data_IF_389996802533
#
_entry.id   IF_389996802533
#
_cell.length_a   1.000
_cell.length_b   1.000
_cell.length_c   1.000
_cell.angle_alpha   90.00
_cell.angle_beta   90.00
_cell.angle_gamma   90.00
#
_symmetry.space_group_name_H-M   'P 1'
#
loop_
_entity.id
_entity.type
_entity.pdbx_description
1 polymer ?
#
# COMPACT_ATOMS: atom_id res chain seq x y z
N UNK A 1 14.15 2.85 6.60
CA UNK A 1 13.45 2.10 7.86
C UNK A 1 12.28 1.41 8.19
N UNK A 2 12.07 0.64 9.25
CA UNK A 2 10.74 0.06 9.54
C UNK A 2 9.88 0.49 9.74
N UNK A 3 8.81 -0.45 9.55
CA UNK A 3 7.13 0.35 9.96
C UNK A 3 7.39 1.02 11.45
N UNK A 4 7.27 2.37 11.60
CA UNK A 4 7.17 2.52 13.25
C UNK A 4 8.72 2.67 13.95
N UNK A 5 9.43 3.00 13.01
CA UNK A 5 11.11 3.13 13.90
C UNK A 5 10.75 4.86 13.74
N UNK A 6 9.92 5.94 13.55
CA UNK A 6 10.07 7.47 13.77
C UNK A 6 10.60 8.28 12.81
N UNK A 7 10.46 7.62 11.55
CA UNK A 7 10.75 8.36 10.44
C UNK A 7 10.33 9.85 9.96
N UNK A 8 9.14 9.87 10.64
CA UNK A 8 8.29 11.27 10.81
C UNK A 8 8.87 12.02 11.56
N UNK A 9 9.46 11.96 12.91
CA UNK A 9 10.16 12.85 13.88
C UNK A 9 11.34 13.40 13.13
N UNK A 10 12.16 12.07 12.76
CA UNK A 10 13.33 12.76 11.66
C UNK A 10 13.27 14.15 10.38
N UNK A 11 11.98 13.72 10.27
CA UNK A 11 11.45 14.63 9.09
C UNK A 11 11.24 15.75 9.80
N UNK A 12 10.63 15.93 10.70
CA UNK A 12 10.70 17.34 11.89
C UNK A 12 11.56 17.85 11.84
N UNK A 13 12.67 16.85 12.58
CA UNK A 13 13.83 17.66 12.90
C UNK A 13 15.03 18.34 12.17
N UNK A 14 14.76 17.61 10.43
CA UNK A 14 15.66 18.17 9.56
C UNK A 14 14.67 19.32 9.25
N UNK A 15 13.62 19.51 9.12
CA UNK A 15 12.69 20.63 8.90
C UNK A 15 13.42 21.82 9.71
N UNK A 16 12.94 21.30 10.94
CA UNK A 16 13.43 22.61 12.03
C UNK A 16 14.78 23.01 11.70
N UNK A 17 15.90 22.08 11.87
CA UNK A 17 16.89 22.72 11.17
C UNK A 17 17.13 23.89 10.26
N UNK A 18 16.33 23.35 9.05
CA UNK A 18 15.95 24.13 7.90
C UNK A 18 15.42 25.46 8.23
N UNK A 19 14.41 25.39 8.62
CA UNK A 19 13.91 26.54 9.02
C UNK A 19 14.80 27.67 9.87
N UNK A 20 15.67 27.26 10.72
CA UNK A 20 16.31 28.40 11.69
C UNK A 20 17.62 28.40 10.44
N UNK A 21 17.44 27.64 9.55
CA UNK A 21 18.24 28.77 8.40
C UNK A 21 17.77 29.62 7.19
N UNK A 22 16.50 29.82 7.89
CA UNK A 22 15.46 31.08 7.19
C UNK A 22 15.10 29.82 5.84
N UNK A 23 15.46 28.83 5.48
CA UNK A 23 14.75 28.43 4.16
C UNK A 23 13.71 27.30 4.62
N UNK A 24 12.71 26.76 3.10
CA UNK A 24 11.54 25.97 3.47
C UNK A 24 11.61 24.35 2.97
N UNK A 25 10.51 24.32 3.65
CA UNK A 25 10.37 22.82 3.07
C UNK A 25 8.85 22.34 2.15
N UNK A 26 9.54 21.32 1.67
CA UNK A 26 8.43 20.55 0.64
C UNK A 26 8.34 19.26 1.50
N UNK A 27 6.77 18.55 1.51
CA UNK A 27 7.04 17.79 2.37
C UNK A 27 5.75 17.17 1.42
N UNK A 28 5.92 15.72 0.66
CA UNK A 28 4.60 14.96 0.01
C UNK A 28 4.93 14.00 0.49
N UNK A 29 3.39 13.41 0.87
CA UNK A 29 2.62 12.22 1.65
C UNK A 29 1.56 11.63 0.61
N UNK A 30 1.90 10.32 0.24
CA UNK A 30 0.64 9.61 -0.44
C UNK A 30 -0.59 10.30 0.05
N UNK A 31 -1.49 10.79 -0.78
CA UNK A 31 -2.97 10.93 -0.84
C UNK A 31 -4.15 10.60 0.48
N UNK A 32 -3.83 8.92 0.34
CA UNK A 32 -4.13 8.51 1.67
C UNK A 32 -3.17 8.52 2.80
N UNK A 33 -2.40 8.64 3.19
CA UNK A 33 -1.32 9.02 4.16
C UNK A 33 -1.85 10.78 4.81
N UNK A 34 -2.15 11.68 3.99
CA UNK A 34 -3.10 12.89 4.38
C UNK A 34 -4.10 12.91 5.38
N UNK A 35 -3.65 12.22 6.22
CA UNK A 35 -5.23 11.77 7.21
C UNK A 35 -5.00 13.13 8.42
N UNK A 36 -5.90 13.53 8.86
CA UNK A 36 -6.26 14.68 10.05
C UNK A 36 -4.68 14.49 11.06
N UNK A 37 -4.86 13.29 11.40
CA UNK A 37 -3.69 13.36 12.39
C UNK A 37 -2.23 13.37 11.95
N UNK A 38 -1.84 13.05 10.95
CA UNK A 38 -0.50 13.79 9.87
C UNK A 38 -0.30 15.02 10.08
N UNK A 39 -1.37 15.76 9.58
CA UNK A 39 -1.72 16.97 9.54
C UNK A 39 -1.35 17.56 10.53
N UNK A 40 -2.28 16.96 12.00
CA UNK A 40 -2.46 17.95 13.52
C UNK A 40 -0.66 17.64 13.67
N UNK A 41 -0.49 16.48 13.54
CA UNK A 41 1.15 16.64 14.26
C UNK A 41 2.11 17.60 13.31
N UNK A 42 2.01 17.76 12.22
CA UNK A 42 2.52 19.50 11.50
C UNK A 42 2.21 20.61 12.20
N UNK A 43 1.34 20.34 12.30
CA UNK A 43 0.21 21.69 12.42
C UNK A 43 0.87 22.00 14.64
N UNK A 44 1.06 20.94 15.28
CA UNK A 44 1.44 20.97 16.75
C UNK A 44 2.60 21.90 17.00
N UNK A 45 3.39 21.33 15.65
CA UNK A 45 4.81 21.87 16.17
C UNK A 45 5.43 23.05 14.88
N UNK A 46 4.48 23.57 14.10
CA UNK A 46 5.04 24.36 12.87
C UNK A 46 3.79 25.14 12.95
N UNK A 47 3.52 26.83 12.85
CA UNK A 47 2.95 27.50 12.68
C UNK A 47 2.31 27.87 11.14
N UNK A 48 3.44 27.97 10.18
CA UNK A 48 3.35 28.16 9.02
C UNK A 48 3.46 27.53 7.96
N UNK A 49 2.29 26.55 8.09
CA UNK A 49 2.21 25.79 6.57
C UNK A 49 0.89 25.71 5.58
N UNK A 50 1.05 25.33 4.29
CA UNK A 50 0.17 25.06 3.74
C UNK A 50 -0.12 23.90 3.38
N UNK A 51 -1.02 23.05 3.21
CA UNK A 51 -1.91 22.21 2.84
C UNK A 51 -2.31 22.06 1.43
N UNK A 52 -1.82 21.03 0.62
CA UNK A 52 -2.00 20.83 -0.80
C UNK A 52 -2.85 19.14 -0.85
N UNK A 53 -3.84 19.30 -1.20
CA UNK A 53 -4.58 17.98 -1.71
C UNK A 53 -5.73 17.98 -2.69
N UNK A 54 -6.41 17.35 -2.78
CA UNK A 54 -7.24 16.82 -3.89
C UNK A 54 -8.64 17.04 -3.38
N UNK A 55 -8.87 17.13 -1.94
CA UNK A 55 -10.28 17.25 -0.68
C UNK A 55 -10.19 18.64 -0.77
N UNK A 56 -9.22 19.67 -1.33
CA UNK A 56 -9.50 20.94 -1.24
C UNK A 56 -10.57 20.88 -2.49
N UNK A 57 -11.79 22.12 -2.03
CA UNK A 57 -12.28 23.08 -2.89
C UNK A 57 -11.75 24.02 -4.31
N UNK A 58 -11.69 24.34 -4.90
CA UNK A 58 -11.22 25.46 -5.81
C UNK A 58 -10.16 26.24 -5.05
N UNK A 59 -11.42 27.32 -4.59
CA UNK A 59 -11.47 28.10 -3.78
C UNK A 59 -10.48 27.70 -2.49
N UNK A 60 -10.22 26.92 -1.73
CA UNK A 60 -9.25 26.59 -0.63
C UNK A 60 -7.93 26.20 -0.98
N UNK A 61 -8.26 25.83 -2.61
CA UNK A 61 -6.50 25.42 -3.29
C UNK A 61 -6.02 26.84 -3.86
N UNK A 62 -6.61 27.92 -4.16
CA UNK A 62 -6.52 28.98 -4.38
C UNK A 62 -5.89 29.53 -3.27
N UNK A 63 -6.91 30.00 -2.48
CA UNK A 63 -6.08 30.71 -1.61
C UNK A 63 -5.05 29.74 -0.85
N UNK A 64 -4.75 28.42 -0.31
CA UNK A 64 -3.22 27.87 -0.50
C UNK A 64 -2.05 28.48 -1.16
N UNK A 65 -2.22 28.50 -2.52
CA UNK A 65 -1.62 28.76 -3.38
C UNK A 65 -1.31 29.92 -3.40
N UNK A 66 -2.02 31.09 -3.07
CA UNK A 66 -1.43 32.63 -2.82
C UNK A 66 -1.18 33.04 -1.40
N UNK A 67 -1.04 32.15 -0.30
CA UNK A 67 -0.08 32.20 0.95
C UNK A 67 1.36 31.48 0.70
N UNK A 68 0.98 30.39 -0.52
CA UNK A 68 2.78 30.39 -0.90
C UNK A 68 3.42 31.13 -1.37
N UNK A 69 2.73 31.71 -2.34
CA UNK A 69 3.20 32.69 -3.31
C UNK A 69 3.55 34.06 -2.40
N UNK A 70 2.61 34.28 -1.60
CA UNK A 70 2.75 36.02 -0.47
C UNK A 70 3.87 35.64 0.13
N UNK A 71 4.70 34.13 0.24
CA UNK A 71 5.35 34.24 1.40
C UNK A 71 5.27 33.97 2.91
N UNK A 72 3.87 34.07 2.79
CA UNK A 72 2.98 33.71 4.37
C UNK A 72 3.38 32.72 4.54
N UNK A 73 4.05 31.16 4.39
CA UNK A 73 3.95 29.77 5.11
C UNK A 73 5.34 29.18 4.59
N UNK A 74 5.97 28.78 5.67
CA UNK A 74 7.42 28.07 5.13
C UNK A 74 7.83 26.64 5.25
N UNK A 75 6.32 25.88 4.97
CA UNK A 75 6.55 24.66 4.81
C UNK A 75 4.77 23.87 4.34
N UNK A 76 5.37 23.38 3.44
CA UNK A 76 3.89 22.71 2.17
C UNK A 76 4.47 21.32 2.29
N UNK A 77 2.69 20.46 3.10
CA UNK A 77 2.86 19.27 3.18
C UNK A 77 1.63 19.13 2.05
N UNK A 78 1.72 17.81 1.37
CA UNK A 78 0.85 17.62 0.23
C UNK A 78 0.62 16.16 -0.51
N UNK A 79 -0.31 16.39 -1.02
CA UNK A 79 -0.11 14.87 -2.20
C UNK A 79 0.97 15.31 -3.10
N UNK A 80 1.07 14.42 -4.30
CA UNK A 80 1.79 14.75 -5.53
C UNK A 80 1.70 15.96 -6.19
N UNK A 81 0.87 16.52 -6.27
CA UNK A 81 0.72 18.00 -6.85
C UNK A 81 1.47 18.78 -6.08
N UNK A 82 1.61 18.51 -4.65
CA UNK A 82 2.37 19.91 -3.89
C UNK A 82 3.76 19.89 -4.34
N UNK A 83 4.34 19.37 -5.34
CA UNK A 83 5.58 19.28 -6.15
C UNK A 83 5.66 20.55 -6.55
N UNK A 84 5.01 21.00 -7.30
CA UNK A 84 4.68 22.51 -7.86
C UNK A 84 4.29 23.63 -7.45
N UNK A 85 4.10 23.65 -6.10
CA UNK A 85 3.53 24.97 -5.34
C UNK A 85 5.02 25.78 -5.08
N UNK A 86 4.91 27.22 -5.50
CA UNK A 86 5.69 28.33 -5.42
C UNK A 86 6.70 29.20 -4.59
N UNK A 87 7.15 27.53 -3.94
CA UNK A 87 7.67 28.07 -2.65
C UNK A 87 9.64 28.31 -3.24
N UNK A 88 9.59 29.88 -2.74
CA UNK A 88 10.92 30.38 -2.91
C UNK A 88 11.75 29.38 -1.94
N UNK A 89 13.01 29.24 -2.00
CA UNK A 89 13.92 29.46 -0.83
C UNK A 89 14.01 28.47 -0.01
N UNK A 90 13.85 27.15 -1.11
CA UNK A 90 13.90 25.42 -0.40
C UNK A 90 14.98 25.45 0.07
N UNK A 91 14.91 24.52 1.05
CA UNK A 91 15.95 24.30 2.22
C UNK A 91 16.49 22.61 2.22
N UNK A 92 14.70 22.01 1.81
CA UNK A 92 14.72 20.51 1.89
C UNK A 92 12.91 19.65 0.98
N UNK A 93 13.28 18.53 0.41
CA UNK A 93 12.62 18.45 -0.20
C UNK A 93 11.95 17.06 0.63
N UNK A 94 11.16 16.74 0.80
CA UNK A 94 11.11 14.69 1.81
C UNK A 94 9.64 14.83 0.58
N UNK A 95 10.05 13.03 0.41
CA UNK A 95 8.98 12.51 -0.12
C UNK A 95 8.69 11.14 0.46
N UNK A 96 7.89 11.24 1.56
CA UNK A 96 7.20 10.10 2.87
C UNK A 96 6.73 8.38 1.84
N UNK A 97 6.87 7.48 1.91
CA UNK A 97 6.29 6.64 1.19
C UNK A 97 6.34 6.58 0.04
N UNK A 98 7.99 6.66 -0.33
CA UNK A 98 8.58 6.82 -1.62
C UNK A 98 7.67 6.21 -2.95
N UNK A 99 7.94 4.85 -2.20
CA UNK A 99 7.80 3.87 -3.35
C UNK A 99 6.15 3.82 -3.55
N UNK A 100 5.47 4.69 -3.24
CA UNK A 100 3.90 4.90 -3.68
C UNK A 100 3.61 5.29 -4.65
N UNK A 101 2.85 4.54 -5.54
CA UNK A 101 2.57 4.36 -7.06
C UNK A 101 1.81 5.75 -7.62
N UNK A 102 1.12 7.00 -6.63
CA UNK A 102 1.07 7.81 -6.24
C UNK A 102 1.18 9.12 -6.60
N UNK A 103 2.42 8.82 -6.63
CA UNK A 103 3.77 9.73 -6.94
C UNK A 103 3.53 10.07 -8.69
N UNK A 104 3.13 8.85 -9.27
CA UNK A 104 3.17 8.49 -10.46
C UNK A 104 1.75 9.20 -11.03
N UNK A 105 1.97 10.79 -12.53
CA UNK A 105 0.55 10.56 -12.81
C UNK A 105 0.11 9.90 -14.23
N UNK A 106 -0.83 8.84 -14.27
CA UNK A 106 -1.38 7.93 -15.10
C UNK A 106 -1.78 8.69 -16.22
N UNK A 107 -2.71 10.10 -16.05
CA UNK A 107 -3.55 10.87 -16.78
C UNK A 107 -2.34 12.15 -17.38
N UNK A 108 -2.78 13.09 -18.60
CA UNK A 108 -2.08 14.01 -19.02
C UNK A 108 -2.59 15.20 -17.61
N UNK A 109 -1.05 16.35 -17.69
CA UNK A 109 0.07 15.65 -18.08
C UNK A 109 0.88 14.92 -17.23
N UNK A 110 1.68 13.60 -18.07
CA UNK A 110 2.47 12.53 -17.36
C UNK A 110 3.59 13.11 -16.21
N UNK A 111 3.55 12.86 -15.35
CA UNK A 111 5.07 13.12 -14.33
C UNK A 111 5.38 12.24 -13.87
N UNK A 112 6.51 11.91 -13.05
CA UNK A 112 6.87 11.25 -11.28
C UNK A 112 7.05 12.62 -10.66
N UNK A 113 6.56 12.52 -9.50
CA UNK A 113 6.60 13.72 -8.48
C UNK A 113 7.99 13.46 -7.80
N UNK A 114 8.95 11.91 -8.11
CA UNK A 114 9.92 12.07 -7.41
C UNK A 114 11.38 12.53 -8.29
N UNK A 115 11.21 12.43 -9.99
CA UNK A 115 11.68 13.32 -10.94
C UNK A 115 11.38 14.76 -10.79
N UNK A 116 10.50 15.12 -10.62
CA UNK A 116 10.06 16.82 -10.44
C UNK A 116 10.85 17.21 -9.32
N UNK A 117 10.84 16.41 -8.13
CA UNK A 117 11.66 17.01 -6.41
C UNK A 117 12.95 16.68 -6.53
N UNK A 118 13.73 15.50 -7.63
CA UNK A 118 15.25 15.57 -8.50
C UNK A 118 15.42 16.85 -8.87
N UNK A 119 14.75 17.47 -10.20
CA UNK A 119 15.14 18.50 -10.74
C UNK A 119 15.15 20.04 -9.76
N UNK A 120 14.06 19.99 -8.50
CA UNK A 120 13.68 21.43 -7.73
C UNK A 120 15.09 21.40 -6.90
N UNK A 121 15.38 20.13 -6.30
CA UNK A 121 16.39 19.76 -5.29
C UNK A 121 17.53 20.38 -5.77
N UNK A 122 17.78 20.01 -6.93
CA UNK A 122 19.51 20.53 -8.02
C UNK A 122 19.17 22.10 -8.39
N UNK A 123 18.06 22.60 -8.34
CA UNK A 123 17.64 23.75 -8.49
C UNK A 123 18.06 25.06 -7.82
N UNK A 124 17.55 24.33 -6.13
CA UNK A 124 17.82 25.07 -5.12
C UNK A 124 19.10 24.50 -4.47
N UNK A 125 19.81 23.58 -4.73
CA UNK A 125 20.56 23.48 -4.03
C UNK A 125 20.43 22.90 -2.60
N UNK A 126 19.22 22.24 -2.43
CA UNK A 126 19.00 21.23 -1.32
C UNK A 126 18.79 19.94 -1.46
N UNK A 127 18.72 19.26 0.18
CA UNK A 127 18.69 17.64 -0.28
C UNK A 127 17.23 17.41 -0.33
N UNK A 128 17.35 15.79 -1.05
CA UNK A 128 15.98 15.23 -1.29
C UNK A 128 16.08 14.15 -0.44
N UNK A 129 15.27 14.17 0.52
CA UNK A 129 14.77 12.51 0.98
C UNK A 129 13.63 11.97 0.73
N UNK A 130 13.83 10.81 0.18
CA UNK A 130 13.29 9.53 0.85
C UNK A 130 12.91 8.35 1.46
N UNK A 131 11.68 8.59 1.53
CA UNK A 131 11.27 7.74 3.06
C UNK A 131 10.76 6.65 2.96
N UNK A 132 10.71 5.48 3.11
CA UNK A 132 10.33 4.24 3.13
C UNK A 132 11.04 3.04 3.93
N UNK A 133 10.05 2.42 4.24
CA UNK A 133 9.94 0.96 5.02
C UNK A 133 10.05 0.18 4.16
N UNK A 134 9.48 0.01 3.48
CA UNK A 134 9.88 -0.82 1.83
C UNK A 134 10.16 0.06 0.84
N UNK A 135 11.51 0.20 0.56
CA UNK A 135 11.91 1.34 -0.99
C UNK A 135 11.13 0.46 -2.23
N UNK A 136 11.07 1.29 -2.97
CA UNK A 136 11.35 1.07 -4.39
C UNK A 136 12.43 0.44 -4.87
N UNK A 137 12.34 -1.18 -5.74
CA UNK A 137 13.34 -1.53 -6.31
C UNK A 137 14.21 -0.74 -6.62
N UNK A 138 13.90 0.30 -8.00
CA UNK A 138 14.45 1.24 -8.25
C UNK A 138 15.51 2.15 -7.48
N UNK A 139 14.61 2.61 -6.37
CA UNK A 139 15.18 3.54 -5.24
C UNK A 139 16.44 3.10 -4.74
N UNK A 140 16.11 1.88 -4.18
CA UNK A 140 16.88 0.81 -3.53
C UNK A 140 18.27 0.45 -4.23
N UNK A 141 18.36 0.20 -5.22
CA UNK A 141 19.29 -0.23 -6.62
C UNK A 141 20.51 0.72 -6.79
N UNK A 142 19.53 2.15 -6.68
CA UNK A 142 20.24 3.58 -6.56
C UNK A 142 21.38 3.61 -5.39
N UNK A 143 20.83 3.58 -4.33
CA UNK A 143 20.88 3.46 -2.99
C UNK A 143 22.50 2.39 -2.78
N UNK A 144 22.33 0.83 -3.50
CA UNK A 144 23.17 0.06 -3.40
C UNK A 144 24.37 0.47 -4.07
N UNK A 145 24.15 1.11 -5.46
CA UNK A 145 25.05 1.35 -6.29
C UNK A 145 25.84 2.76 -5.89
N UNK A 146 25.63 3.07 -4.78
CA UNK A 146 26.09 4.97 -4.55
C UNK A 146 25.71 6.03 -4.85
N UNK A 147 24.66 6.07 -6.23
CA UNK A 147 23.95 6.76 -6.37
C UNK A 147 22.98 7.70 -5.98
N UNK A 148 22.63 7.17 -4.50
CA UNK A 148 21.85 7.70 -3.19
C UNK A 148 22.25 7.27 -1.88
N UNK A 149 22.67 8.13 -1.14
CA UNK A 149 23.11 7.92 0.46
C UNK A 149 21.96 7.05 1.01
N UNK A 150 22.50 5.64 1.70
CA UNK A 150 21.11 5.10 2.28
C UNK A 150 21.51 4.93 3.56
N UNK A 151 20.42 5.67 4.20
CA UNK A 151 20.37 5.91 5.43
C UNK A 151 19.27 4.66 6.16
N UNK A 152 19.49 4.22 7.35
CA UNK A 152 18.89 2.84 7.56
C UNK A 152 18.49 2.83 8.93
N UNK A 153 16.85 2.82 9.67
CA UNK A 153 16.71 2.85 10.45
C UNK A 153 16.14 1.28 11.03
N UNK A 154 16.86 0.37 11.29
CA UNK A 154 16.61 -0.90 11.52
C UNK A 154 15.71 -1.43 12.95
N UNK A 155 15.52 -0.39 13.82
CA UNK A 155 14.86 -0.46 14.83
C UNK A 155 13.84 -0.31 14.84
N UNK A 156 12.42 -0.39 15.41
CA UNK A 156 10.91 -0.07 15.75
C UNK A 156 11.08 0.89 17.27
N UNK A 157 10.31 1.64 17.54
CA UNK A 157 10.58 2.42 18.66
C UNK A 157 10.27 1.75 19.92
N UNK A 158 9.10 0.78 20.04
CA UNK A 158 8.77 -0.16 20.62
C UNK A 158 9.23 -1.45 20.58
N UNK A 159 9.99 -1.73 19.98
CA UNK A 159 10.77 -3.24 19.61
C UNK A 159 10.04 -4.39 19.52
N UNK A 160 8.30 -4.09 19.87
CA UNK A 160 7.78 -5.27 19.65
C UNK A 160 7.23 -5.52 18.12
N UNK A 161 7.85 -6.24 16.89
CA UNK A 161 7.37 -6.84 16.10
C UNK A 161 6.00 -7.92 16.65
N UNK A 162 5.34 -7.70 15.73
CA UNK A 162 3.68 -9.07 15.38
C UNK A 162 4.87 -10.10 14.91
N UNK A 163 3.52 -10.94 15.86
CA UNK A 163 3.85 -12.29 15.52
C UNK A 163 2.99 -12.50 13.81
N UNK A 164 3.83 -13.38 12.94
CA UNK A 164 3.18 -13.06 11.75
C UNK A 164 2.86 -14.78 11.10
N UNK A 165 1.75 -15.41 10.91
CA UNK A 165 1.19 -16.76 10.49
C UNK A 165 0.88 -16.76 9.30
N UNK A 166 1.50 -17.22 8.21
CA UNK A 166 0.76 -18.15 6.91
C UNK A 166 -0.20 -18.96 6.78
N UNK A 167 -1.37 -19.17 6.31
CA UNK A 167 -1.83 -19.94 6.00
C UNK A 167 -2.43 -20.28 4.36
N UNK A 168 -2.36 -21.37 4.73
CA UNK A 168 -2.57 -22.11 3.16
C UNK A 168 -3.92 -22.16 3.09
N UNK A 169 -4.63 -21.89 1.96
CA UNK A 169 -6.34 -21.65 1.61
C UNK A 169 -6.65 -23.08 0.81
N UNK A 170 -5.90 -23.40 0.59
CA UNK A 170 -5.84 -25.23 -0.16
C UNK A 170 -6.20 -26.07 0.67
N UNK A 171 -5.33 -25.88 1.83
CA UNK A 171 -5.83 -27.21 2.68
C UNK A 171 -7.19 -26.29 3.52
N UNK A 172 -7.15 -25.10 3.99
CA UNK A 172 -8.41 -24.86 4.74
C UNK A 172 -10.13 -25.61 3.65
N UNK A 173 -9.45 -25.08 2.64
CA UNK A 173 -10.73 -25.15 1.38
C UNK A 173 -11.40 -26.67 1.43
N UNK A 174 -10.23 -27.90 1.99
CA UNK A 174 -10.31 -29.16 1.91
C UNK A 174 -11.32 -29.64 3.34
N UNK A 175 -10.98 -28.86 4.30
CA UNK A 175 -11.58 -28.40 5.48
C UNK A 175 -12.80 -27.89 5.54
N UNK A 176 -13.60 -27.96 4.55
CA UNK A 176 -14.54 -26.84 4.62
C UNK A 176 -14.63 -25.05 4.59
N UNK A 177 -13.29 -24.70 4.99
CA UNK A 177 -13.06 -22.97 5.39
C UNK A 177 -12.89 -22.42 4.30
N UNK A 178 -13.81 -21.74 3.79
CA UNK A 178 -13.95 -21.25 2.41
C UNK A 178 -13.52 -19.55 2.30
N UNK A 179 -13.47 -19.40 3.66
CA UNK A 179 -13.53 -17.60 3.78
C UNK A 179 -12.50 -17.41 4.92
N UNK A 180 -12.41 -17.75 5.98
CA UNK A 180 -11.74 -17.72 7.00
C UNK A 180 -11.43 -18.75 7.25
N UNK A 181 -9.84 -18.75 7.30
CA UNK A 181 -8.92 -20.09 7.50
C UNK A 181 -9.47 -20.36 9.38
N UNK A 182 -9.42 -21.67 10.04
CA UNK A 182 -9.78 -21.99 11.30
C UNK A 182 -8.91 -20.99 12.35
N UNK A 183 -7.21 -21.12 11.99
CA UNK A 183 -6.36 -20.44 12.63
C UNK A 183 -6.93 -18.26 13.13
N UNK A 184 -7.35 -17.69 11.66
CA UNK A 184 -8.09 -16.37 12.02
C UNK A 184 -9.47 -16.38 12.42
N UNK A 185 -10.13 -17.68 12.08
CA UNK A 185 -11.66 -17.57 12.74
C UNK A 185 -11.62 -17.40 15.01
N UNK A 186 -10.47 -18.44 15.15
CA UNK A 186 -9.94 -18.75 16.47
C UNK A 186 -9.58 -17.54 17.42
N UNK A 187 -8.46 -16.43 16.30
CA UNK A 187 -7.59 -15.64 17.24
C UNK A 187 -8.53 -14.43 17.19
N UNK A 188 -9.95 -14.54 15.88
CA UNK A 188 -10.79 -13.11 15.84
C UNK A 188 -11.83 -13.28 17.11
N UNK A 189 -12.03 -14.57 17.88
CA UNK A 189 -13.06 -15.05 19.19
C UNK A 189 -11.95 -14.43 19.98
N UNK A 190 -10.54 -14.77 20.20
CA UNK A 190 -9.50 -14.85 20.86
C UNK A 190 -9.80 -12.69 21.29
N UNK A 191 -9.51 -12.61 19.96
CA UNK A 191 -9.67 -10.69 20.29
C UNK A 191 -11.01 -10.13 20.94
N UNK A 192 -12.06 -11.02 20.00
CA UNK A 192 -13.42 -9.86 20.62
C UNK A 192 -13.65 -10.35 22.09
N UNK A 193 -13.17 -11.64 22.42
CA UNK A 193 -13.59 -12.02 23.97
C UNK A 193 -12.55 -11.33 24.90
N UNK A 194 -11.44 -10.54 24.61
CA UNK A 194 -10.63 -9.75 25.45
C UNK A 194 -10.65 -8.25 25.28
N UNK A 195 -11.86 -7.35 24.59
CA UNK A 195 -12.25 -6.48 23.86
C UNK A 195 -11.45 -5.53 22.81
N UNK A 196 -10.51 -6.44 22.55
CA UNK A 196 -9.75 -5.94 21.68
C UNK A 196 -10.32 -5.73 20.09
N UNK A 197 -9.26 -5.00 19.23
CA UNK A 197 -9.94 -4.65 18.01
C UNK A 197 -9.17 -5.85 16.50
N UNK A 198 -9.44 -5.55 15.77
CA UNK A 198 -9.06 -6.28 14.98
C UNK A 198 -8.99 -5.91 13.73
N UNK A 199 -8.40 -5.76 12.39
CA UNK A 199 -7.99 -5.37 10.87
C UNK A 199 -8.28 -6.53 10.39
N UNK A 200 -9.83 -6.51 9.45
CA UNK A 200 -9.28 -7.23 8.14
C UNK A 200 -9.30 -6.89 6.94
N UNK A 201 -7.81 -6.83 6.37
CA UNK A 201 -7.87 -6.61 5.01
C UNK A 201 -8.14 -7.72 4.09
N UNK A 202 -9.40 -6.89 3.04
CA UNK A 202 -9.27 -7.79 2.10
C UNK A 202 -8.60 -6.96 0.48
N UNK A 203 -7.73 -8.02 0.49
CA UNK A 203 -7.13 -7.65 -0.63
C UNK A 203 -7.75 -7.64 -2.27
N UNK A 204 -8.48 -7.07 -2.99
CA UNK A 204 -9.46 -7.01 -3.45
C UNK A 204 -8.86 -6.54 -5.07
N UNK A 205 -7.80 -6.04 -5.33
CA UNK A 205 -7.39 -5.30 -6.64
C UNK A 205 -6.88 -6.99 -7.68
N UNK A 206 -7.43 -6.99 -8.76
CA UNK A 206 -7.12 -7.50 -9.77
C UNK A 206 -8.32 -9.15 -10.24
N UNK A 207 -9.19 -8.97 -9.23
CA UNK A 207 -9.89 -10.20 -9.20
C UNK A 207 -10.85 -10.39 -10.25
N UNK A 208 -11.26 -9.29 -11.36
CA UNK A 208 -12.56 -9.44 -11.81
C UNK A 208 -11.82 -9.85 -13.65
N UNK A 209 -10.41 -10.05 -13.67
CA UNK A 209 -9.96 -10.16 -14.79
C UNK A 209 -8.71 -11.40 -14.83
N UNK A 210 -8.50 -12.46 -14.30
CA UNK A 210 -7.78 -13.16 -14.33
C UNK A 210 -8.21 -14.37 -13.55
N UNK A 211 -8.20 -15.59 -14.00
CA UNK A 211 -9.24 -17.05 -13.95
C UNK A 211 -7.70 -17.39 -13.19
N UNK A 212 -8.49 -18.26 -12.11
CA UNK A 212 -8.14 -18.64 -11.07
C UNK A 212 -8.64 -19.92 -10.67
N UNK A 213 -8.00 -20.73 -9.96
CA UNK A 213 -8.26 -22.16 -9.46
C UNK A 213 -8.85 -22.01 -8.30
N UNK A 214 -9.78 -22.28 -7.47
CA UNK A 214 -10.23 -21.76 -6.40
C UNK A 214 -9.54 -23.20 -5.76
N UNK A 215 -9.28 -23.92 -6.14
CA UNK A 215 -8.77 -25.61 -5.61
C UNK A 215 -7.15 -25.51 -4.81
N UNK A 216 -6.61 -25.32 -6.20
CA UNK A 216 -5.51 -25.21 -6.07
C UNK A 216 -4.76 -23.63 -6.22
N UNK A 217 -5.08 -23.21 -6.57
CA UNK A 217 -4.72 -21.26 -6.65
C UNK A 217 -3.80 -20.74 -7.79
N UNK A 218 -3.97 -22.69 -9.14
CA UNK A 218 -3.40 -22.35 -10.38
C UNK A 218 -4.18 -21.28 -10.86
N UNK A 219 -2.93 -20.10 -11.59
CA UNK A 219 -3.35 -18.85 -12.53
C UNK A 219 -3.01 -19.19 -13.70
N UNK A 220 -3.58 -18.75 -14.70
CA UNK A 220 -3.08 -19.25 -16.25
C UNK A 220 -2.04 -17.78 -16.24
N UNK A 221 -0.59 -18.18 -16.38
CA UNK A 221 0.00 -17.07 -16.49
C UNK A 221 0.52 -16.81 -18.43
N UNK A 222 1.37 -15.43 -18.52
CA UNK A 222 1.89 -15.62 -20.45
C UNK A 222 3.23 -16.63 -19.91
N UNK A 223 3.03 -16.69 -20.78
CA UNK A 223 4.52 -17.49 -20.98
C UNK A 223 6.20 -17.02 -21.39
N UNK A 224 5.57 -16.20 -22.13
CA UNK A 224 6.84 -15.47 -22.54
C UNK A 224 7.30 -14.24 -21.45
N UNK A 225 5.95 -13.33 -21.19
CA UNK A 225 6.59 -12.50 -19.66
C UNK A 225 6.05 -13.05 -18.07
N UNK A 226 5.50 -14.10 -18.02
CA UNK A 226 5.28 -14.88 -16.82
C UNK A 226 4.46 -14.08 -16.08
N UNK A 227 3.51 -12.96 -16.10
CA UNK A 227 2.45 -12.25 -15.82
C UNK A 227 0.83 -13.00 -15.94
N UNK A 228 -0.04 -12.77 -15.27
CA UNK A 228 -1.09 -13.52 -15.04
C UNK A 228 -2.02 -12.94 -16.54
N UNK A 229 -2.30 -13.92 -17.17
CA UNK A 229 -3.31 -12.92 -18.36
C UNK A 229 -4.53 -12.65 -18.17
N UNK A 230 -5.19 -12.06 -18.66
CA UNK A 230 -6.17 -10.97 -18.24
C UNK A 230 -7.47 -11.73 -19.29
N UNK A 231 -8.18 -12.06 -18.67
CA UNK A 231 -9.97 -12.59 -19.40
C UNK A 231 -10.49 -11.27 -19.75
N UNK A 232 -10.59 -11.21 -20.89
CA UNK A 232 -11.64 -10.27 -22.05
C UNK A 232 -12.97 -11.06 -22.27
N UNK A 233 -14.35 -11.09 -21.52
CA UNK A 233 -15.55 -11.23 -21.15
C UNK A 233 -16.15 -11.34 -22.65
N UNK A 234 -15.96 -10.22 -23.65
CA UNK A 234 -16.36 -9.85 -25.15
C UNK A 234 -15.67 -11.05 -26.00
N UNK A 235 -14.54 -11.38 -26.00
CA UNK A 235 -13.80 -12.36 -27.09
C UNK A 235 -13.60 -13.47 -26.62
N UNK A 236 -14.09 -13.94 -25.61
CA UNK A 236 -13.68 -14.92 -24.48
C UNK A 236 -11.92 -15.55 -24.75
N UNK A 237 -11.37 -14.55 -24.56
CA UNK A 237 -9.74 -14.72 -24.51
C UNK A 237 -9.02 -14.25 -23.45
N UNK A 238 -7.92 -14.84 -23.29
CA UNK A 238 -7.24 -14.41 -22.11
C UNK A 238 -6.13 -13.59 -22.97
N UNK A 239 -5.48 -12.69 -22.39
CA UNK A 239 -4.77 -11.90 -23.28
C UNK A 239 -3.28 -11.50 -22.30
N UNK A 240 -2.28 -11.71 -22.52
CA UNK A 240 -1.06 -10.71 -22.18
C UNK A 240 -0.95 -9.29 -22.64
N UNK A 241 -1.26 -8.48 -21.64
CA UNK A 241 -1.14 -7.16 -21.99
C UNK A 241 0.36 -6.51 -22.13
N UNK A 242 1.42 -6.98 -22.09
CA UNK A 242 2.80 -6.75 -22.19
C UNK A 242 3.09 -7.44 -23.62
N UNK A 243 3.09 -7.97 -24.16
CA UNK A 243 3.31 -9.18 -25.31
C UNK A 243 2.19 -9.47 -26.33
N UNK A 244 1.00 -9.18 -26.56
CA UNK A 244 -0.44 -9.71 -26.58
C UNK A 244 -0.26 -10.92 -26.99
N UNK A 245 0.43 -11.94 -26.29
CA UNK A 245 0.13 -13.25 -26.68
C UNK A 245 -1.26 -13.25 -26.19
N UNK A 246 -2.27 -14.07 -26.76
CA UNK A 246 -3.53 -14.60 -26.77
C UNK A 246 -3.63 -16.14 -26.81
N UNK A 247 -4.90 -16.89 -25.70
CA UNK A 247 -5.28 -17.81 -25.63
C UNK A 247 -6.84 -17.92 -25.60
N UNK A 248 -7.48 -19.03 -25.65
CA UNK A 248 -8.37 -19.32 -25.39
C UNK A 248 -9.12 -19.40 -23.33
N UNK A 249 -10.04 -19.02 -23.08
CA UNK A 249 -9.95 -18.88 -21.71
C UNK A 249 -10.40 -20.69 -21.58
N UNK A 250 -9.32 -21.58 -20.49
CA UNK A 250 -9.68 -22.56 -20.27
C UNK A 250 -10.43 -22.67 -19.49
N UNK A 251 -11.46 -24.14 -19.58
CA UNK A 251 -12.82 -24.83 -18.46
C UNK A 251 -12.66 -25.09 -17.68
N UNK A 252 -11.17 -26.39 -17.93
CA UNK A 252 -10.44 -27.06 -16.34
C UNK A 252 -9.08 -26.35 -16.13
N UNK A 253 -9.05 -26.67 -14.54
CA UNK A 253 -7.64 -26.48 -14.13
C UNK A 253 -6.86 -27.31 -14.59
N UNK A 254 -5.58 -26.78 -15.28
CA UNK A 254 -4.49 -27.75 -16.21
C UNK A 254 -4.02 -28.76 -14.75
N UNK A 255 -4.09 -28.12 -13.42
CA UNK A 255 -3.01 -28.41 -12.18
C UNK A 255 -3.82 -29.41 -11.41
N UNK A 256 -5.35 -29.51 -11.52
CA UNK A 256 -5.89 -30.36 -10.35
C UNK A 256 -7.50 -30.86 -10.76
N UNK A 257 -7.60 -30.91 -12.45
CA UNK A 257 -8.87 -30.88 -12.98
C UNK A 257 -10.43 -30.25 -12.64
N UNK A 258 -10.07 -29.04 -11.76
CA UNK A 258 -11.28 -28.78 -11.21
C UNK A 258 -12.06 -27.76 -12.22
N UNK A 259 -13.20 -28.26 -12.51
CA UNK A 259 -14.06 -27.63 -13.72
C UNK A 259 -14.87 -26.20 -13.33
N UNK A 260 -14.83 -25.82 -11.52
CA UNK A 260 -15.29 -24.43 -11.41
C UNK A 260 -13.97 -23.62 -11.05
N UNK A 261 -13.39 -22.74 -12.42
CA UNK A 261 -12.56 -21.94 -12.28
C UNK A 261 -13.64 -20.58 -12.29
N UNK A 262 -13.88 -19.74 -11.47
CA UNK A 262 -14.01 -18.85 -10.47
C UNK A 262 -13.60 -17.47 -10.81
N UNK A 263 -13.99 -16.78 -10.86
CA UNK A 263 -14.22 -15.21 -10.77
C UNK A 263 -14.78 -14.71 -9.11
N UNK A 264 -13.63 -15.12 -7.99
CA UNK A 264 -14.14 -15.20 -6.79
C UNK A 264 -13.83 -13.77 -6.52
N UNK A 265 -14.77 -12.64 -6.59
CA UNK A 265 -14.25 -11.60 -5.83
C UNK A 265 -15.71 -11.62 -4.60
N UNK A 266 -15.26 -11.76 -3.34
CA UNK A 266 -16.09 -11.50 -2.56
C UNK A 266 -15.36 -10.08 -2.14
N UNK A 267 -16.68 -9.01 -1.79
CA UNK A 267 -16.61 -7.29 -1.94
C UNK A 267 -16.79 -7.22 -0.05
N UNK A 268 -16.29 -6.22 0.14
CA UNK A 268 -16.03 -5.95 1.79
C UNK A 268 -17.27 -6.01 2.20
N UNK A 269 -18.47 -5.52 1.59
CA UNK A 269 -19.84 -5.50 2.20
C UNK A 269 -19.94 -7.05 2.39
N UNK A 270 -20.31 -7.99 1.49
CA UNK A 270 -20.42 -9.28 2.11
C UNK A 270 -19.41 -9.99 3.14
N UNK A 271 -18.49 -9.56 2.75
CA UNK A 271 -17.05 -9.62 4.08
C UNK A 271 -17.87 -9.51 5.62
N UNK A 272 -18.41 -8.06 5.52
CA UNK A 272 -18.80 -7.62 6.77
C UNK A 272 -20.04 -8.13 6.97
N UNK A 273 -20.97 -8.30 5.84
CA UNK A 273 -22.64 -9.34 6.69
C UNK A 273 -22.06 -10.63 7.04
N UNK A 274 -21.18 -11.27 6.50
CA UNK A 274 -20.62 -12.70 6.87
C UNK A 274 -20.36 -12.63 8.27
N UNK A 275 -19.06 -11.78 8.70
CA UNK A 275 -18.10 -11.36 10.00
C UNK A 275 -19.59 -11.40 10.60
N UNK A 276 -20.71 -10.57 10.37
CA UNK A 276 -21.41 -10.41 11.55
C UNK A 276 -22.76 -11.22 11.53
N UNK A 277 -23.01 -12.35 10.62
CA UNK A 277 -23.66 -13.31 10.90
C UNK A 277 -22.63 -14.46 11.97
N UNK A 278 -21.48 -14.79 11.69
CA UNK A 278 -20.60 -15.68 12.48
C UNK A 278 -20.09 -15.41 13.82
N UNK A 279 -19.88 -14.17 14.29
CA UNK A 279 -19.58 -13.19 15.05
C UNK A 279 -20.49 -12.50 15.96
N UNK A 280 -21.09 -13.24 16.64
CA UNK A 280 -22.38 -12.37 17.77
C UNK A 280 -21.23 -11.25 18.51
N UNK A 281 -20.42 -11.35 18.63
CA UNK A 281 -20.15 -9.89 19.24
C UNK A 281 -19.33 -8.83 18.38
N UNK A 282 -19.22 -9.04 17.55
CA UNK A 282 -18.71 -8.23 16.15
C UNK A 282 -19.55 -7.04 16.01
N UNK A 283 -18.79 -6.13 16.16
CA UNK A 283 -19.36 -4.78 15.24
C UNK A 283 -18.44 -4.56 14.55
N UNK A 284 -19.13 -5.12 13.13
CA UNK A 284 -17.91 -4.27 12.25
C UNK A 284 -18.20 -3.05 11.29
N UNK A 285 -17.64 -2.49 11.05
CA UNK A 285 -17.12 -1.00 9.90
C UNK A 285 -16.46 -1.48 8.71
N UNK A 286 -16.86 -0.77 8.12
CA UNK A 286 -16.14 -0.76 6.42
C UNK A 286 -15.28 0.30 6.44
N UNK A 287 -14.15 0.47 5.79
CA UNK A 287 -13.42 1.69 5.29
C UNK A 287 -12.73 1.52 3.56
N UNK A 288 -13.49 1.22 2.84
CA UNK A 288 -13.05 1.32 1.40
C UNK A 288 -13.98 2.54 0.36
N UNK A 289 -13.17 2.33 -1.16
CA UNK A 289 -13.17 3.73 -1.73
C UNK A 289 -15.17 4.15 -1.84
N UNK A 290 -16.42 2.88 -1.71
CA UNK A 290 -17.08 3.08 -1.71
C UNK A 290 -17.81 4.06 -0.55
N UNK A 291 -17.04 3.66 0.72
CA UNK A 291 -18.06 4.20 2.27
C UNK A 291 -17.12 5.48 2.88
N UNK A 292 -16.07 5.93 1.63
CA UNK A 292 -15.45 6.93 1.81
C UNK A 292 -15.62 8.07 0.71
N UNK A 293 -16.42 8.17 0.22
CA UNK A 293 -16.60 8.79 -1.15
C UNK A 293 -17.14 10.85 -0.61
N UNK A 294 -17.98 10.44 0.42
CA UNK A 294 -18.47 11.53 1.01
C UNK A 294 -16.87 12.25 1.97
N UNK A 295 -17.33 13.82 1.87
CA UNK A 295 -16.55 14.90 2.52
C UNK A 295 -16.37 14.43 3.96
N UNK A 296 -15.21 13.92 4.79
CA UNK A 296 -14.99 13.43 5.79
C UNK A 296 -15.77 12.44 6.30
N UNK A 297 -16.27 11.21 5.73
CA UNK A 297 -16.54 10.23 5.63
C UNK A 297 -15.44 9.28 6.58
N UNK A 298 -14.24 9.25 5.77
CA UNK A 298 -13.19 8.66 6.13
C UNK A 298 -12.68 9.10 7.77
N UNK A 299 -12.41 10.20 7.60
CA UNK A 299 -12.22 10.82 9.05
C UNK A 299 -13.63 10.01 10.32
N UNK A 300 -15.19 10.06 9.56
CA UNK A 300 -15.76 9.71 11.14
C UNK A 300 -15.23 8.37 10.89
N UNK A 301 -15.56 7.64 10.20
CA UNK A 301 -15.07 5.84 10.52
C UNK A 301 -13.95 5.89 11.36
N UNK A 302 -12.96 7.08 11.29
CA UNK A 302 -11.37 6.41 11.34
C UNK A 302 -11.93 6.84 12.99
N UNK A 303 -12.45 7.91 13.57
CA UNK A 303 -12.49 8.48 15.30
C UNK A 303 -13.94 7.34 15.35
N UNK A 304 -14.63 6.94 14.81
CA UNK A 304 -15.83 6.03 15.33
C UNK A 304 -15.49 4.56 15.97
N UNK A 305 -14.18 3.85 14.83
CA UNK A 305 -13.22 2.68 15.44
C UNK A 305 -12.40 3.14 16.26
N UNK A 306 -11.89 4.20 16.16
CA UNK A 306 -10.62 4.58 17.21
C UNK A 306 -11.33 4.68 18.49
N UNK A 307 -12.43 5.57 18.93
CA UNK A 307 -13.56 5.49 19.55
C UNK A 307 -13.71 4.49 20.58
N UNK A 308 -13.88 3.03 20.04
CA UNK A 308 -14.00 1.55 19.91
C UNK A 308 -16.01 1.56 19.77
N UNK A 309 -16.39 2.12 18.76
CA UNK A 309 -17.86 2.12 18.79
C UNK A 309 -18.11 0.58 17.94
N UNK A 310 -16.75 0.11 17.48
CA UNK A 310 -16.89 -0.73 16.38
C UNK A 310 -15.36 -1.67 17.10
N UNK A 311 -15.34 -2.97 17.19
CA UNK A 311 -14.25 -3.55 17.16
C UNK A 311 -13.42 -4.56 16.02
N UNK A 312 -14.53 -4.50 14.82
CA UNK A 312 -13.57 -4.92 13.66
C UNK A 312 -13.56 -3.89 12.17
N UNK A 313 -12.33 -3.63 11.87
CA UNK A 313 -12.18 -2.73 10.70
C UNK A 313 -12.02 -3.57 9.25
N UNK A 314 -13.26 -3.22 8.62
CA UNK A 314 -12.89 -4.07 7.33
C UNK A 314 -12.37 -3.58 6.19
N UNK A 315 -11.44 -3.52 5.42
CA UNK A 315 -11.28 -2.51 4.46
C UNK A 315 -10.30 -2.99 3.33
N UNK A 316 -9.76 -2.22 2.38
CA UNK A 316 -9.00 -2.30 1.01
C UNK A 316 -7.71 -1.91 1.40
N UNK A 317 -6.91 -1.34 0.07
CA UNK A 317 -5.53 -1.15 0.69
C UNK A 317 -5.37 0.27 1.67
N UNK A 318 -6.47 0.77 1.77
CA UNK A 318 -6.81 2.24 2.90
C UNK A 318 -6.61 1.84 3.89
N UNK A 319 -6.84 0.88 4.86
CA UNK A 319 -6.64 0.38 5.93
C UNK A 319 -4.95 0.33 6.62
N UNK A 320 -4.18 -0.04 5.11
CA UNK A 320 -2.98 -0.55 5.36
C UNK A 320 -2.10 1.18 5.77
N UNK A 321 -2.18 2.05 5.24
CA UNK A 321 -1.43 3.20 5.38
C UNK A 321 -2.36 4.55 6.49
N UNK A 322 -1.26 4.83 7.10
CA UNK A 322 -1.51 6.28 8.06
C UNK A 322 -2.30 6.19 9.17
N UNK A 323 -2.92 4.67 9.94
CA UNK A 323 -4.30 4.55 10.61
C UNK A 323 -3.43 4.23 12.05
N UNK A 324 -3.20 4.54 12.75
CA UNK A 324 -2.67 3.68 14.60
C UNK A 324 -3.68 3.76 15.43
N UNK A 325 -4.55 3.11 15.64
CA UNK A 325 -4.94 2.43 16.50
C UNK A 325 -4.46 1.35 17.80
N UNK A 326 -4.66 1.86 19.02
CA UNK A 326 -3.37 1.39 19.92
C UNK A 326 -3.81 -0.02 20.35
N UNK A 327 -5.18 -0.18 20.60
CA UNK A 327 -6.05 -1.84 20.58
C UNK A 327 -6.02 -2.59 19.76
N UNK A 328 -5.64 -2.24 18.63
CA UNK A 328 -5.48 -3.27 17.46
C UNK A 328 -4.44 -4.67 17.87
N UNK A 329 -5.04 -5.74 17.74
CA UNK A 329 -3.71 -6.66 18.36
C UNK A 329 -3.85 -7.74 17.00
N UNK A 330 -5.07 -7.81 16.80
CA UNK A 330 -5.06 -8.54 14.93
C UNK A 330 -5.12 -8.15 14.05
N UNK A 331 -4.32 -8.29 12.78
CA UNK A 331 -4.43 -8.21 11.61
C UNK A 331 -4.69 -9.51 10.64
N UNK A 332 -6.02 -9.87 9.94
CA UNK A 332 -6.18 -10.61 9.18
C UNK A 332 -6.27 -10.07 7.57
N UNK A 333 -5.33 -10.42 6.67
CA UNK A 333 -4.99 -10.52 5.45
C UNK A 333 -5.98 -11.57 4.84
N UNK A 334 -7.13 -11.49 4.01
CA UNK A 334 -7.75 -12.57 2.87
C UNK A 334 -7.04 -11.71 1.63
N UNK A 335 -6.99 -13.24 1.26
CA UNK A 335 -6.51 -13.05 -0.22
C UNK A 335 -4.92 -12.49 -0.28
N UNK A 336 -4.03 -12.57 0.55
CA UNK A 336 -2.53 -12.09 0.72
C UNK A 336 -2.01 -12.60 -0.64
N UNK A 337 -2.35 -13.23 -1.29
CA UNK A 337 -1.41 -13.95 -2.79
C UNK A 337 -2.27 -12.97 -4.18
N UNK A 338 -3.54 -12.07 -4.00
CA UNK A 338 -4.18 -11.71 -4.78
C UNK A 338 -3.12 -10.47 -5.42
N UNK A 339 -2.46 -10.12 -5.06
CA UNK A 339 -1.53 -8.65 -5.64
C UNK A 339 -0.88 -9.55 -6.53
N UNK A 340 -0.50 -10.70 -6.45
CA UNK A 340 0.00 -11.32 -7.39
C UNK A 340 -0.55 -12.11 -8.92
N UNK A 341 -1.46 -11.94 -8.76
CA UNK A 341 -2.70 -11.52 -10.16
C UNK A 341 -2.95 -10.55 -10.83
N UNK A 342 -1.98 -9.49 -10.23
CA UNK A 342 -2.15 -8.88 -11.23
C UNK A 342 -1.52 -8.87 -12.50
N UNK A 343 -1.52 -8.18 -13.41
CA UNK A 343 -0.68 -8.36 -14.80
C UNK A 343 0.63 -7.47 -14.89
N UNK A 344 1.10 -6.96 -13.80
CA UNK A 344 2.60 -6.25 -13.74
C UNK A 344 3.60 -7.05 -13.07
N UNK A 345 4.98 -6.17 -13.96
CA UNK A 345 5.91 -6.92 -13.12
C UNK A 345 6.31 -7.19 -11.81
N UNK A 346 5.64 -5.86 -11.51
CA UNK A 346 6.01 -5.01 -9.82
C UNK A 346 5.11 -5.99 -9.06
N UNK A 347 4.14 -6.93 -9.89
CA UNK A 347 2.69 -7.43 -8.56
C UNK A 347 3.44 -8.10 -7.26
N UNK A 348 5.04 -8.71 -7.63
CA UNK A 348 5.44 -9.03 -6.32
C UNK A 348 6.36 -8.52 -5.34
N UNK A 349 6.54 -6.85 -6.49
CA UNK A 349 7.26 -6.04 -5.07
C UNK A 349 6.03 -5.16 -4.48
N UNK A 350 4.60 -5.33 -5.17
CA UNK A 350 3.32 -4.39 -4.55
C UNK A 350 2.89 -5.36 -3.66
N UNK A 351 3.11 -6.20 -3.45
CA UNK A 351 2.60 -7.80 -2.27
C UNK A 351 3.26 -7.50 -1.71
N UNK A 352 4.55 -7.50 -1.42
CA UNK A 352 5.68 -7.50 -0.64
C UNK A 352 5.30 -6.14 0.46
N UNK A 353 5.16 -4.91 -0.60
CA UNK A 353 5.18 -3.47 0.41
C UNK A 353 3.77 -3.60 0.79
N UNK A 354 2.66 -3.97 0.22
CA UNK A 354 1.43 -4.29 0.88
C UNK A 354 1.44 -5.05 2.52
N UNK A 355 1.88 -6.38 2.09
CA UNK A 355 1.81 -7.28 3.19
C UNK A 355 2.88 -6.73 4.44
N UNK A 356 4.11 -6.18 4.27
CA UNK A 356 4.63 -5.80 5.43
C UNK A 356 3.76 -4.38 6.42
N UNK A 357 3.31 -3.41 5.46
CA UNK A 357 2.61 -2.59 6.22
C UNK A 357 1.71 -2.90 6.97
N UNK A 358 0.61 -4.20 6.53
CA UNK A 358 -0.48 -3.97 7.01
C UNK A 358 0.34 -4.88 8.59
N UNK A 359 1.25 -5.61 8.14
CA UNK A 359 1.78 -6.64 9.67
C UNK A 359 2.14 -5.12 10.30
N UNK A 360 2.86 -4.31 9.63
CA UNK A 360 3.46 -3.32 10.90
C UNK A 360 2.19 -2.12 11.63
N UNK A 361 0.88 -2.95 11.16
CA UNK A 361 -0.62 -2.33 11.92
C UNK A 361 -0.67 -3.01 13.46
N UNK A 362 -0.62 -4.27 13.72
CA UNK A 362 -0.13 -5.07 15.01
C UNK A 362 0.12 -4.73 15.54
N UNK A 363 0.36 -4.45 17.30
CA UNK A 363 1.02 -4.37 18.39
C UNK A 363 1.72 -2.95 18.27
N UNK A 364 1.02 -1.81 17.79
CA UNK A 364 1.74 -0.56 18.27
C UNK A 364 1.91 -0.54 19.30
N UNK A 365 1.06 -0.88 20.59
CA UNK A 365 1.08 -0.93 22.22
C UNK A 365 1.95 -1.55 22.49
N UNK A 366 2.00 -1.33 23.88
CA UNK A 366 2.38 -2.45 24.79
C UNK A 366 1.86 -3.79 24.52
N UNK A 367 1.23 -4.43 23.63
CA UNK A 367 0.02 -5.48 23.80
C UNK A 367 0.84 -6.18 22.29
N UNK A 368 1.38 -7.53 22.30
CA UNK A 368 1.74 -8.20 21.78
C UNK A 368 0.69 -8.58 20.00
N UNK A 369 1.04 -7.87 18.97
CA UNK A 369 0.17 -8.13 17.44
C UNK A 369 0.32 -9.30 17.09
N UNK A 370 -0.60 -9.83 16.72
CA UNK A 370 -0.84 -11.54 15.45
C UNK A 370 -1.13 -11.03 14.50
N UNK A 371 -0.70 -11.51 13.38
CA UNK A 371 -1.11 -11.06 11.62
C UNK A 371 -1.32 -12.56 11.69
N UNK A 372 -2.12 -12.96 10.82
CA UNK A 372 -2.89 -14.14 9.88
C UNK A 372 -2.92 -13.88 8.31
N UNK A 373 -1.52 -14.08 7.42
CA UNK A 373 -2.10 -13.98 6.35
C UNK A 373 -2.48 -15.46 5.48
N UNK A 374 -3.33 -15.15 5.00
CA UNK A 374 -4.30 -16.41 3.96
C UNK A 374 -4.38 -16.27 2.77
N UNK A 375 -3.86 -16.85 1.79
CA UNK A 375 -3.92 -17.38 0.41
C UNK A 375 -3.66 -18.63 0.16
N UNK A 376 -3.90 -18.56 -1.40
CA UNK A 376 -3.42 -19.66 -2.27
C UNK A 376 -2.35 -19.78 -2.45
N UNK A 377 -1.42 -18.89 -2.77
CA UNK A 377 -0.14 -19.20 -3.26
C UNK A 377 0.85 -18.54 -1.95
N UNK A 378 0.87 -18.94 -1.31
CA UNK A 378 1.40 -18.26 0.34
C UNK A 378 2.77 -18.62 0.56
N UNK A 379 3.51 -19.78 0.07
CA UNK A 379 4.87 -20.32 -0.56
C UNK A 379 5.34 -19.23 -1.56
N UNK A 380 5.05 -17.91 -2.10
CA UNK A 380 5.74 -17.10 -2.95
C UNK A 380 6.72 -16.43 -1.96
N UNK A 381 7.52 -16.20 -2.37
CA UNK A 381 8.99 -15.43 -1.88
C UNK A 381 8.61 -14.21 -1.47
N UNK A 382 7.71 -13.13 -2.25
CA UNK A 382 7.29 -12.21 -1.63
C UNK A 382 6.77 -12.01 -0.62
N UNK A 383 5.64 -13.27 0.10
CA UNK A 383 4.94 -13.15 0.87
C UNK A 383 5.57 -13.65 2.12
N UNK A 384 6.38 -14.42 1.91
CA UNK A 384 7.52 -15.56 2.75
C UNK A 384 8.72 -14.45 3.56
N UNK A 385 8.97 -13.50 2.33
CA UNK A 385 9.53 -12.35 2.71
C UNK A 385 9.17 -11.35 3.52
N UNK A 386 7.82 -10.70 3.34
CA UNK A 386 7.25 -9.86 3.96
C UNK A 386 6.77 -10.39 5.54
N UNK A 387 6.40 -11.81 5.17
CA UNK A 387 6.41 -12.26 6.93
C UNK A 387 7.37 -12.16 7.73
N UNK A 388 8.32 -12.26 6.76
CA UNK A 388 9.77 -12.21 8.03
C UNK A 388 10.61 -10.84 7.80
N UNK A 389 9.71 -9.65 7.50
CA UNK A 389 10.19 -8.96 7.55
C UNK A 389 11.69 -8.12 6.76
N UNK A 390 11.81 -9.46 5.64
CA UNK A 390 13.13 -9.78 5.29
C UNK A 390 13.19 -8.60 3.74
N UNK A 391 13.36 -7.78 4.16
CA UNK A 391 13.81 -6.58 2.39
C UNK A 391 14.57 -6.85 1.40
N UNK A 392 15.85 -7.34 2.32
CA UNK A 392 16.76 -7.18 1.87
C UNK A 392 16.75 -8.59 0.76
N UNK A 393 16.32 -9.66 1.68
CA UNK A 393 16.10 -11.35 0.71
C UNK A 393 14.86 -11.08 -0.40
N UNK A 394 13.92 -10.33 -0.19
CA UNK A 394 12.89 -9.55 -0.73
C UNK A 394 13.90 -9.26 -2.52
N UNK A 395 14.49 -8.05 -2.32
CA UNK A 395 15.20 -7.35 -2.89
C UNK A 395 16.17 -8.32 -4.16
N UNK A 396 16.97 -9.62 -3.18
CA UNK A 396 18.15 -9.85 -3.97
C UNK A 396 17.24 -10.82 -4.86
N UNK A 397 15.44 -11.78 -4.56
CA UNK A 397 15.14 -12.29 -5.43
C UNK A 397 14.69 -11.75 -6.73
N UNK A 398 13.79 -10.48 -6.32
CA UNK A 398 12.98 -9.81 -7.20
C UNK A 398 14.05 -9.36 -8.35
N UNK A 399 15.12 -9.29 -7.90
CA UNK A 399 16.22 -8.60 -8.98
C UNK A 399 16.60 -9.59 -9.68
N UNK A 400 16.98 -11.07 -9.07
CA UNK A 400 17.23 -12.43 -10.24
C UNK A 400 16.23 -12.38 -11.11
N UNK A 401 15.05 -12.32 -10.41
CA UNK A 401 13.66 -12.38 -11.88
C UNK A 401 13.74 -11.25 -12.88
N UNK A 402 13.78 -9.84 -11.88
CA UNK A 402 13.51 -8.53 -13.41
C UNK A 402 15.43 -8.94 -14.32
N UNK A 403 16.14 -9.26 -14.10
CA UNK A 403 17.60 -9.18 -14.76
C UNK A 403 16.62 -10.50 -16.07
N UNK A 404 16.59 -11.64 -15.15
CA UNK A 404 16.08 -12.87 -16.43
C UNK A 404 14.97 -12.18 -17.47
N UNK A 405 14.35 -11.53 -16.63
CA UNK A 405 13.47 -11.14 -17.78
C UNK A 405 13.23 -9.85 -17.97
N UNK A 406 14.14 -9.14 -17.77
CA UNK A 406 14.53 -7.92 -19.18
C UNK A 406 13.62 -6.80 -18.45
N UNK A 407 13.54 -6.77 -17.37
CA UNK A 407 12.62 -5.75 -16.22
C UNK A 407 13.28 -4.52 -15.71
N UNK A 408 13.00 -3.34 -15.17
CA UNK A 408 13.18 -2.60 -14.85
C UNK A 408 14.54 -3.06 -13.09
N UNK A 409 15.36 -2.29 -12.93
CA UNK A 409 16.17 -1.28 -13.10
C UNK A 409 17.03 -1.61 -14.04
N UNK A 410 17.00 -2.72 -14.79
CA UNK A 410 17.97 -3.51 -15.57
C UNK A 410 17.65 -2.41 -16.60
N UNK A 411 16.51 -2.46 -17.84
CA UNK A 411 16.24 -2.25 -18.24
C UNK A 411 15.03 -1.36 -18.63
N UNK A 412 14.42 -0.07 -19.56
CA UNK A 412 13.46 0.58 -19.65
C UNK A 412 12.30 -0.02 -20.90
N UNK A 413 11.15 -0.21 -19.90
CA UNK A 413 9.89 -0.37 -20.64
C UNK A 413 9.07 1.15 -20.71
N UNK A 414 8.75 1.18 -22.49
CA UNK A 414 8.05 2.08 -22.69
C UNK A 414 7.06 1.72 -22.92
N UNK A 415 5.73 2.41 -22.80
CA UNK A 415 4.34 1.89 -23.06
C UNK A 415 3.42 3.15 -23.74
N UNK A 416 3.62 2.83 -25.17
CA UNK A 416 2.69 3.54 -26.49
C UNK A 416 1.33 2.99 -26.71
N UNK A 417 0.35 3.98 -26.33
CA UNK A 417 -0.73 4.08 -26.08
C UNK A 417 -1.29 4.62 -27.41
N UNK A 418 -1.99 4.08 -27.94
CA UNK A 418 -2.48 4.76 -29.37
C UNK A 418 -4.30 4.44 -29.35
N UNK A 419 -5.00 5.55 -29.50
CA UNK A 419 -6.06 5.24 -29.43
C UNK A 419 -7.05 6.15 -30.67
N UNK A 420 -7.53 5.27 -31.27
CA UNK A 420 -8.48 6.01 -32.48
C UNK A 420 -9.42 6.37 -32.25
N UNK A 421 -10.68 7.59 -32.76
CA UNK A 421 -12.22 7.56 -32.37
C UNK A 421 -12.98 6.86 -33.11
#
# INVERSE_FOLDING_TARGET
>A
GVTGSGKTEVYMRLIDKVLKENKKAIVLVPEISLTPQLVNTFKTRFDKIALLHSGLSNGEKYDEWRRIENDEVNIVVGARSAIFAPLSNIGIIIIDEEHSQTYKQENYPYYDAKDIAIYRARTHNCPLVLGSATPSIESYTRAKTNIYELLEMKNRVNNNLPEVSLVDMKEEFKKGNTILSKKLYDNINECLDKEEQVILLLNRRGYNTVVTCPNCGFTHKCPKCDIPLTYHKKTNKMICHYCNYQTYKINKCPNCNNDKLSDLGMGTEKLQEYITKIFPKAKAIRMDIDTTRTKNAHEKIFNDFKDEKYNILIGTQMIAKGLDFPKVTLVGVLNGDASLNIPDFRSGERTFQLLNQVSGRAGRSSLKGKVVIQGFNVDNYSIIKASNNDYVGFYEEEMKIRKKLLYPPFYNLVLIRMQSN
#
